data_IF_857567100950
#
_entry.id   IF_857567100950
#
_cell.length_a   1.000
_cell.length_b   1.000
_cell.length_c   1.000
_cell.angle_alpha   90.00
_cell.angle_beta   90.00
_cell.angle_gamma   90.00
#
_symmetry.space_group_name_H-M   'P 1'
#
loop_
_entity.id
_entity.type
_entity.pdbx_description
1 polymer ?
#
# COMPACT_ATOMS: atom_id res chain seq x y z
N UNK A 1 20.40 -10.26 -12.89
CA UNK A 1 19.83 -10.97 -11.96
C UNK A 1 20.28 -10.13 -10.68
N UNK A 2 19.55 -9.81 -9.78
CA UNK A 2 19.60 -9.33 -8.18
C UNK A 2 21.37 -10.12 -7.68
N UNK A 3 21.74 -9.56 -6.97
CA UNK A 3 22.33 -10.63 -5.86
C UNK A 3 21.66 -10.59 -4.98
N UNK A 4 21.37 -11.98 -4.56
CA UNK A 4 20.78 -12.90 -3.43
C UNK A 4 21.20 -12.13 -1.78
N UNK A 5 22.08 -10.97 -2.37
CA UNK A 5 22.75 -10.22 -1.24
C UNK A 5 22.13 -8.67 -0.83
N UNK A 6 20.99 -8.62 -2.02
CA UNK A 6 20.54 -7.21 -1.89
C UNK A 6 19.40 -7.11 -1.02
N UNK A 7 18.73 -8.08 -1.02
CA UNK A 7 17.01 -8.63 -0.59
C UNK A 7 16.74 -9.14 0.74
N UNK A 8 15.88 -9.76 1.47
CA UNK A 8 15.59 -10.08 2.36
C UNK A 8 14.24 -10.92 2.23
N UNK A 9 13.89 -11.85 2.27
CA UNK A 9 12.51 -12.94 2.06
C UNK A 9 13.06 -13.91 2.63
N UNK A 10 12.17 -15.11 3.01
CA UNK A 10 12.48 -16.37 3.25
C UNK A 10 11.34 -17.24 2.26
N UNK A 11 12.07 -18.39 1.71
CA UNK A 11 11.23 -19.07 0.91
C UNK A 11 11.00 -20.23 1.38
N UNK A 12 11.62 -20.36 3.04
CA UNK A 12 10.96 -21.83 3.55
C UNK A 12 10.65 -21.22 4.68
N UNK A 13 9.86 -22.12 5.55
CA UNK A 13 9.13 -22.16 6.61
C UNK A 13 10.58 -21.99 7.91
N UNK A 14 11.53 -23.23 7.41
CA UNK A 14 12.87 -23.06 8.54
C UNK A 14 13.50 -22.17 8.53
N UNK A 15 14.02 -21.44 7.10
CA UNK A 15 14.49 -20.41 7.24
C UNK A 15 13.75 -18.69 8.09
N UNK A 16 12.38 -18.85 8.20
CA UNK A 16 11.90 -18.13 9.10
C UNK A 16 11.70 -18.45 10.31
N UNK A 17 12.25 -19.82 10.70
CA UNK A 17 12.09 -20.26 12.04
C UNK A 17 13.63 -20.09 12.74
N UNK A 18 14.56 -19.80 11.96
CA UNK A 18 15.90 -19.58 11.74
C UNK A 18 16.17 -17.81 12.45
N UNK A 19 15.69 -17.06 11.55
CA UNK A 19 15.93 -15.90 11.80
C UNK A 19 15.83 -15.69 13.44
N UNK A 20 16.93 -14.31 13.26
CA UNK A 20 17.01 -13.95 14.54
C UNK A 20 16.95 -12.30 14.37
N UNK A 21 16.38 -11.20 15.34
CA UNK A 21 16.21 -9.99 15.44
C UNK A 21 18.10 -9.54 15.41
N UNK A 22 19.46 -10.52 15.77
CA UNK A 22 20.38 -9.68 15.96
C UNK A 22 20.99 -10.06 14.56
N UNK A 23 20.64 -10.86 14.02
CA UNK A 23 20.63 -11.08 12.53
C UNK A 23 20.82 -9.90 11.47
N UNK A 24 20.78 -8.66 12.05
CA UNK A 24 20.37 -7.42 11.46
C UNK A 24 21.86 -6.59 11.30
N UNK A 25 22.65 -6.90 12.25
CA UNK A 25 23.89 -6.15 12.23
C UNK A 25 24.59 -6.06 11.38
N UNK A 26 24.37 -7.59 10.37
CA UNK A 26 24.96 -7.36 8.89
C UNK A 26 24.58 -6.64 7.60
N UNK A 27 23.60 -6.26 8.16
CA UNK A 27 23.17 -5.38 7.00
C UNK A 27 21.78 -4.06 7.33
N UNK A 28 22.53 -2.99 8.38
CA UNK A 28 21.70 -2.00 9.28
C UNK A 28 21.21 -1.12 7.45
N UNK A 29 21.79 -1.36 6.65
CA UNK A 29 20.95 -0.51 5.31
C UNK A 29 19.59 -1.17 5.04
N UNK A 30 19.28 -2.21 5.20
CA UNK A 30 17.72 -2.77 4.94
C UNK A 30 16.85 -2.70 6.03
N UNK A 31 16.97 -1.99 7.01
CA UNK A 31 16.68 -1.81 7.70
C UNK A 31 15.72 -0.05 7.86
N UNK A 32 14.39 -0.01 7.53
CA UNK A 32 13.75 1.66 7.68
C UNK A 32 13.88 2.09 9.14
N UNK A 33 14.38 3.02 9.20
CA UNK A 33 14.07 4.30 10.14
C UNK A 33 13.37 5.54 9.91
N UNK A 34 12.62 5.40 9.03
CA UNK A 34 11.34 6.23 8.57
C UNK A 34 9.82 5.76 9.75
N UNK A 35 9.72 6.81 10.54
CA UNK A 35 8.63 6.71 11.09
C UNK A 35 7.40 7.11 9.78
N UNK A 36 6.44 5.70 10.08
CA UNK A 36 4.88 6.46 9.53
C UNK A 36 4.79 7.66 10.03
N UNK A 37 4.19 8.72 9.11
CA UNK A 37 3.86 10.08 9.41
C UNK A 37 2.32 10.04 9.35
N UNK A 38 1.62 10.89 10.12
CA UNK A 38 0.49 11.16 9.91
C UNK A 38 -0.18 11.82 9.09
N UNK A 39 -1.26 10.95 8.22
CA UNK A 39 -1.85 12.11 7.41
C UNK A 39 -3.16 12.89 7.79
N UNK A 40 -2.72 14.10 7.73
CA UNK A 40 -3.51 15.36 8.48
C UNK A 40 -5.02 15.70 7.60
N UNK A 41 -6.15 15.64 7.95
CA UNK A 41 -7.24 16.52 7.14
C UNK A 41 -6.75 17.53 6.85
N UNK A 42 -7.42 17.90 5.60
CA UNK A 42 -6.72 18.63 4.44
C UNK A 42 -7.55 20.37 5.52
N UNK A 43 -6.56 21.27 5.98
CA UNK A 43 -7.39 22.35 6.19
C UNK A 43 -8.67 23.07 6.08
N UNK A 44 -9.54 23.22 6.87
CA UNK A 44 -10.76 23.78 6.14
C UNK A 44 -10.66 24.73 5.37
N UNK A 45 -11.30 24.78 4.22
CA UNK A 45 -10.68 26.29 3.22
C UNK A 45 -11.05 27.63 3.93
N UNK A 46 -10.41 28.53 3.63
CA UNK A 46 -10.03 29.47 4.07
C UNK A 46 -11.64 30.26 3.69
N UNK A 47 -12.19 30.63 5.31
CA UNK A 47 -12.95 31.78 5.72
C UNK A 47 -13.06 32.66 4.59
N UNK A 48 -14.39 32.86 3.61
CA UNK A 48 -14.74 33.99 2.52
C UNK A 48 -14.47 35.11 3.24
N UNK A 49 -13.62 36.76 2.68
CA UNK A 49 -12.93 37.46 3.25
C UNK A 49 -14.56 38.10 4.25
N UNK A 50 -13.87 38.74 5.13
CA UNK A 50 -15.55 39.26 5.81
C UNK A 50 -15.68 40.57 5.22
N UNK A 51 -16.61 40.98 4.15
CA UNK A 51 -17.02 41.91 3.87
C UNK A 51 -16.75 43.08 4.66
N UNK A 52 -15.78 43.97 4.03
CA UNK A 52 -14.98 45.23 4.60
C UNK A 52 -15.94 46.11 4.44
N UNK A 53 -16.31 46.92 5.76
CA UNK A 53 -18.13 47.72 5.51
C UNK A 53 -17.34 48.97 4.70
N UNK A 54 -17.29 49.22 3.34
CA UNK A 54 -17.23 50.47 3.03
C UNK A 54 -18.43 50.88 2.82
N UNK A 55 -17.79 52.48 3.53
CA UNK A 55 -19.18 53.96 4.05
C UNK A 55 -19.70 53.68 2.58
N UNK A 56 -21.17 53.28 2.58
CA UNK A 56 -22.00 53.30 1.78
C UNK A 56 -22.22 54.61 1.22
N UNK A 57 -21.60 55.19 0.29
CA UNK A 57 -22.47 56.57 -1.13
C UNK A 57 -23.70 56.05 -1.00
N UNK A 58 -24.70 57.21 -1.27
CA UNK A 58 -26.42 57.69 -1.20
C UNK A 58 -26.93 56.38 -2.13
N UNK A 59 -27.88 55.78 -1.94
CA UNK A 59 -28.64 55.24 -2.35
C UNK A 59 -29.35 55.28 -3.23
N UNK A 60 -28.60 54.28 -4.26
CA UNK A 60 -28.91 53.92 -5.56
C UNK A 60 -30.06 53.08 -5.60
N UNK A 61 -31.41 52.99 -6.79
CA UNK A 61 -32.22 52.14 -6.66
C UNK A 61 -31.90 50.50 -6.43
N UNK A 62 -32.96 49.74 -6.28
CA UNK A 62 -32.17 48.46 -5.75
C UNK A 62 -32.29 47.18 -7.30
N UNK A 63 -30.94 46.74 -7.53
CA UNK A 63 -30.33 45.61 -8.18
C UNK A 63 -31.67 44.97 -8.85
N UNK A 64 -31.35 44.43 -9.89
CA UNK A 64 -32.11 43.16 -9.79
C UNK A 64 -32.40 42.06 -8.76
N UNK A 65 -32.74 41.16 -8.63
CA UNK A 65 -32.34 39.72 -8.06
C UNK A 65 -31.56 39.14 -8.22
N UNK A 66 -30.31 38.71 -7.25
CA UNK A 66 -28.95 37.92 -8.09
C UNK A 66 -29.20 36.91 -8.67
N UNK A 67 -29.02 36.47 -9.94
CA UNK A 67 -29.67 35.15 -10.15
C UNK A 67 -29.20 34.01 -8.99
N UNK A 68 -30.18 32.79 -8.68
CA UNK A 68 -29.92 31.72 -7.70
C UNK A 68 -28.54 31.27 -7.68
N UNK A 69 -27.95 31.44 -6.47
CA UNK A 69 -26.46 30.89 -6.34
C UNK A 69 -26.06 29.47 -7.16
N UNK A 70 -25.25 28.71 -7.68
CA UNK A 70 -25.12 27.78 -8.02
C UNK A 70 -25.49 26.75 -7.06
N UNK A 71 -26.12 25.85 -7.24
CA UNK A 71 -26.46 24.86 -6.57
C UNK A 71 -24.93 24.31 -5.75
N UNK A 72 -25.03 24.30 -4.15
CA UNK A 72 -23.97 23.68 -3.73
C UNK A 72 -23.18 22.50 -4.21
N UNK A 73 -22.08 22.78 -4.48
CA UNK A 73 -21.02 21.72 -5.11
C UNK A 73 -21.16 20.12 -3.78
N UNK A 74 -22.53 19.06 -4.25
CA UNK A 74 -21.99 17.85 -3.83
C UNK A 74 -21.18 17.61 -4.27
N UNK A 75 -19.85 17.21 -3.30
CA UNK A 75 -19.24 16.39 -3.19
C UNK A 75 -19.88 14.84 -3.30
N UNK A 76 -19.78 14.06 -4.22
CA UNK A 76 -20.12 12.89 -3.79
C UNK A 76 -20.44 12.32 -2.79
N UNK A 77 -21.60 11.66 -2.22
CA UNK A 77 -21.85 11.98 -1.09
C UNK A 77 -21.12 10.34 -0.65
N UNK A 78 -20.37 9.54 -1.23
CA UNK A 78 -20.13 8.68 -0.70
C UNK A 78 -18.61 7.88 -1.26
N UNK A 79 -17.23 8.05 -0.62
CA UNK A 79 -16.14 8.19 -0.80
C UNK A 79 -15.81 6.49 -0.91
N UNK A 80 -15.13 5.53 -1.33
CA UNK A 80 -13.92 4.55 -1.17
C UNK A 80 -13.52 4.52 0.31
N UNK A 81 -13.52 3.95 1.46
CA UNK A 81 -13.08 4.58 2.40
C UNK A 81 -11.42 4.28 2.51
N UNK A 82 -11.06 2.99 1.72
CA UNK A 82 -9.59 3.33 1.94
C UNK A 82 -9.24 2.87 0.75
N UNK A 83 -8.16 3.00 -0.33
CA UNK A 83 -7.24 1.94 -1.53
C UNK A 83 -6.26 1.44 -0.86
N UNK A 84 -5.91 0.29 -0.98
CA UNK A 84 -5.11 -0.27 -0.71
C UNK A 84 -4.21 -1.23 -2.01
N UNK A 85 -2.92 -0.50 -2.53
CA UNK A 85 -2.46 -1.27 -3.70
C UNK A 85 -1.47 -2.36 -3.19
N UNK A 86 -2.00 -3.26 -4.18
CA UNK A 86 -0.86 -4.58 -3.90
C UNK A 86 0.18 -4.49 -4.85
N UNK A 87 0.62 -4.43 -4.35
CA UNK A 87 2.58 -4.28 -5.52
C UNK A 87 2.89 -5.48 -5.69
N UNK A 88 2.50 -6.34 -6.53
CA UNK A 88 2.89 -7.49 -7.68
C UNK A 88 3.50 -6.77 -9.04
N UNK A 89 4.53 -6.81 -8.77
CA UNK A 89 5.44 -6.02 -10.05
C UNK A 89 6.93 -7.11 -9.98
N UNK A 90 6.30 -7.55 -11.65
CA UNK A 90 7.46 -8.59 -12.21
C UNK A 90 8.18 -9.49 -11.11
N UNK A 91 7.07 -9.82 -9.76
CA UNK A 91 7.67 -11.15 -8.86
C UNK A 91 8.64 -10.14 -7.58
N UNK A 92 8.29 -8.87 -7.93
CA UNK A 92 9.02 -8.40 -6.83
C UNK A 92 10.79 -8.32 -6.98
N UNK A 93 11.76 -7.54 -6.08
CA UNK A 93 12.91 -7.63 -5.12
C UNK A 93 13.51 -6.99 -6.49
N UNK A 94 13.82 -5.99 -7.17
CA UNK A 94 14.31 -5.67 -8.59
C UNK A 94 15.91 -4.78 -7.72
N UNK A 95 16.61 -4.50 -8.80
CA UNK A 95 17.79 -3.84 -8.50
C UNK A 95 17.69 -2.72 -7.84
N UNK A 96 17.06 -2.43 -8.78
CA UNK A 96 16.62 -0.26 -8.43
C UNK A 96 16.06 -0.17 -7.05
N UNK A 97 15.05 -1.18 -6.45
CA UNK A 97 14.19 -1.18 -5.26
C UNK A 97 15.53 -1.84 -4.32
N UNK A 98 17.09 -1.75 -4.40
CA UNK A 98 17.86 -2.37 -3.03
C UNK A 98 18.28 -0.78 -2.69
N UNK A 99 18.81 -1.15 -1.07
CA UNK A 99 19.05 -0.13 -0.45
C UNK A 99 20.06 0.68 -0.64
N UNK A 100 21.04 0.52 -1.53
CA UNK A 100 21.99 1.05 -1.96
C UNK A 100 21.61 1.72 -3.38
N UNK A 101 20.38 1.20 -4.01
CA UNK A 101 20.47 1.74 -5.19
C UNK A 101 20.69 0.76 -6.30
N UNK A 102 20.40 0.98 -7.70
CA UNK A 102 21.36 0.83 -8.78
C UNK A 102 22.29 1.60 -9.48
N UNK A 103 23.58 1.95 -9.29
CA UNK A 103 24.76 2.27 -10.26
C UNK A 103 25.28 1.59 -11.37
N UNK A 104 25.94 1.47 -12.33
CA UNK A 104 24.79 2.75 -13.22
C UNK A 104 23.36 2.62 -13.47
N UNK A 105 22.73 4.21 -13.23
CA UNK A 105 21.40 3.64 -13.62
C UNK A 105 20.54 3.15 -14.32
N UNK A 106 19.73 1.98 -14.46
CA UNK A 106 19.07 1.29 -15.85
C UNK A 106 18.89 2.16 -16.94
N UNK A 107 19.42 1.93 -17.98
CA UNK A 107 19.10 2.63 -19.50
C UNK A 107 17.74 2.96 -19.72
N UNK A 108 16.95 1.95 -19.47
CA UNK A 108 15.39 1.65 -19.28
C UNK A 108 14.30 2.98 -18.36
N UNK A 109 13.18 3.03 -19.01
CA UNK A 109 11.99 3.71 -17.68
C UNK A 109 12.49 2.63 -16.38
N UNK A 110 12.03 3.48 -15.44
CA UNK A 110 11.89 2.93 -13.97
C UNK A 110 10.66 2.76 -13.35
N UNK A 111 10.02 1.97 -13.17
CA UNK A 111 8.52 1.90 -12.41
C UNK A 111 8.75 2.91 -11.23
N UNK A 112 7.86 3.43 -11.15
CA UNK A 112 7.66 4.57 -9.88
C UNK A 112 6.30 4.84 -8.95
N UNK A 113 5.72 4.29 -7.72
CA UNK A 113 4.63 4.80 -7.37
C UNK A 113 4.19 6.36 -7.29
N UNK A 114 4.19 7.29 -8.45
CA UNK A 114 4.04 8.85 -8.40
C UNK A 114 2.60 9.25 -7.42
N UNK A 115 1.42 8.03 -7.61
CA UNK A 115 -0.03 8.51 -6.66
C UNK A 115 0.28 8.31 -5.23
N UNK A 116 0.83 8.30 -4.41
CA UNK A 116 1.12 7.94 -2.75
C UNK A 116 -0.66 8.60 -2.10
N UNK A 117 -0.65 10.16 -2.70
CA UNK A 117 -1.51 10.63 -2.06
C UNK A 117 -3.32 10.17 -1.78
N UNK A 118 -3.36 9.22 -2.61
CA UNK A 118 -4.64 8.29 -3.30
C UNK A 118 -4.56 6.81 -2.15
N UNK A 119 -3.42 6.46 -1.75
CA UNK A 119 -3.42 5.02 -1.32
C UNK A 119 -2.64 5.19 0.63
N UNK A 120 -4.10 4.65 0.95
CA UNK A 120 -3.71 3.95 2.24
C UNK A 120 -2.68 3.24 2.94
N UNK A 121 -2.68 2.19 1.93
CA UNK A 121 -1.69 1.15 2.42
C UNK A 121 -1.61 0.41 1.19
N UNK A 122 -0.08 -0.07 1.09
CA UNK A 122 0.54 -0.87 0.17
C UNK A 122 1.00 -2.14 0.93
N UNK A 123 1.17 -3.19 -0.31
CA UNK A 123 1.36 -4.80 0.45
C UNK A 123 2.44 -5.01 -1.00
N UNK A 124 3.75 -5.05 -0.10
CA UNK A 124 5.05 -5.64 -1.01
C UNK A 124 4.49 -6.91 -1.19
N UNK A 125 4.33 -7.35 -2.35
CA UNK A 125 4.12 -8.61 -3.01
C UNK A 125 5.33 -9.25 -3.63
N UNK A 126 5.03 -10.28 -3.13
CA UNK A 126 6.24 -11.68 -4.32
C UNK A 126 5.16 -13.02 -3.77
N UNK A 127 6.16 -14.36 -4.60
CA UNK A 127 5.81 -15.11 -4.26
C UNK A 127 7.10 -16.09 -3.34
N UNK A 128 7.79 -15.16 -2.44
CA UNK A 128 8.55 -16.03 -1.56
C UNK A 128 7.36 -16.01 -0.07
N UNK A 129 7.69 -17.36 0.77
CA UNK A 129 7.02 -17.94 2.02
C UNK A 129 6.62 -16.57 2.55
N UNK A 130 7.89 -16.09 2.66
CA UNK A 130 7.89 -14.54 3.56
C UNK A 130 8.70 -13.28 2.55
N UNK A 131 7.76 -12.69 2.63
CA UNK A 131 8.51 -11.42 1.75
C UNK A 131 8.31 -9.94 2.60
N UNK A 132 9.50 -9.51 2.82
CA UNK A 132 9.84 -8.56 3.24
C UNK A 132 9.87 -7.23 2.41
N UNK A 133 9.08 -5.53 2.49
CA UNK A 133 9.49 -4.48 1.88
C UNK A 133 10.85 -3.94 1.92
N UNK A 134 11.64 -4.06 1.01
CA UNK A 134 12.69 -3.40 0.74
C UNK A 134 12.65 -1.65 1.81
N UNK A 135 13.85 -1.29 2.17
CA UNK A 135 13.79 -0.37 3.28
C UNK A 135 13.56 0.82 2.29
N UNK A 136 14.04 1.15 0.92
CA UNK A 136 13.79 2.67 0.17
C UNK A 136 11.94 2.32 -0.08
N UNK A 137 11.25 1.35 -0.15
CA UNK A 137 9.98 1.50 -0.35
C UNK A 137 9.02 2.10 0.65
N UNK A 138 9.56 1.20 2.03
CA UNK A 138 9.08 1.52 3.20
C UNK A 138 9.39 3.24 3.38
N UNK A 139 10.53 3.32 3.44
CA UNK A 139 11.02 5.06 3.45
C UNK A 139 10.11 5.99 2.75
N UNK A 140 10.48 5.89 1.34
CA UNK A 140 8.92 6.23 0.27
C UNK A 140 7.78 6.79 0.73
N UNK A 141 7.33 5.10 1.41
CA UNK A 141 5.57 5.45 1.96
C UNK A 141 5.49 5.60 2.96
N UNK A 142 6.19 5.77 4.11
CA UNK A 142 5.59 5.98 5.77
C UNK A 142 6.07 7.74 5.46
N UNK A 143 7.34 8.22 4.86
CA UNK A 143 6.76 9.86 4.32
C UNK A 143 5.63 10.71 3.53
N UNK A 144 5.30 9.35 2.97
CA UNK A 144 3.87 10.05 2.44
C UNK A 144 2.11 9.36 3.41
N UNK A 145 2.65 8.68 4.15
CA UNK A 145 1.92 8.21 5.42
C UNK A 145 0.82 6.91 4.49
N UNK A 146 1.35 6.57 4.08
CA UNK A 146 1.02 5.30 3.39
C UNK A 146 1.51 3.65 4.29
N UNK A 147 0.44 3.32 4.99
CA UNK A 147 1.29 1.76 5.56
C UNK A 147 1.84 0.82 4.55
N UNK A 148 2.85 0.33 5.10
CA UNK A 148 3.45 -0.58 4.40
C UNK A 148 3.62 -2.26 5.10
N UNK A 149 2.31 -2.99 3.80
CA UNK A 149 2.65 -4.29 4.52
C UNK A 149 3.45 -5.40 3.87
N UNK A 150 4.19 -6.37 4.48
CA UNK A 150 4.62 -7.23 4.27
C UNK A 150 3.90 -8.74 3.82
N UNK A 151 3.98 -9.80 2.43
CA UNK A 151 3.98 -10.85 2.38
C UNK A 151 3.95 -11.98 3.15
N UNK A 152 3.08 -12.49 3.47
CA UNK A 152 2.84 -13.96 3.93
C UNK A 152 2.08 -15.03 2.93
N UNK A 153 2.89 -15.80 2.25
CA UNK A 153 2.26 -16.35 0.93
C UNK A 153 2.48 -18.08 1.15
N UNK A 154 1.21 -19.04 0.88
CA UNK A 154 1.61 -20.33 0.81
C UNK A 154 0.78 -20.78 -0.81
N UNK A 155 1.98 -21.41 -1.44
CA UNK A 155 1.32 -21.94 -2.69
C UNK A 155 1.56 -23.60 -2.85
N UNK A 156 0.87 -23.82 -3.55
CA UNK A 156 1.41 -25.60 -4.12
C UNK A 156 2.05 -26.56 -3.04
N UNK A 157 2.81 -27.83 -3.53
CA UNK A 157 3.06 -27.96 -2.67
C UNK A 157 4.69 -27.39 -1.46
N UNK A 158 4.78 -26.63 -1.81
CA UNK A 158 5.57 -26.24 -0.81
C UNK A 158 4.81 -25.27 0.08
N UNK A 159 4.06 -24.86 -0.43
CA UNK A 159 2.83 -24.12 0.81
C UNK A 159 2.63 -24.89 2.07
N UNK A 160 1.61 -26.29 1.24
CA UNK A 160 1.05 -27.26 1.99
C UNK A 160 2.62 -27.76 2.98
N UNK A 161 3.62 -27.79 3.06
CA UNK A 161 4.76 -27.94 3.26
C UNK A 161 5.33 -26.86 4.43
N UNK A 162 4.85 -25.53 4.46
CA UNK A 162 5.03 -24.90 5.25
C UNK A 162 3.99 -24.85 6.35
N UNK A 163 3.09 -25.22 5.55
CA UNK A 163 1.66 -25.21 6.44
C UNK A 163 1.65 -26.04 7.26
N UNK A 164 2.45 -26.96 7.50
CA UNK A 164 2.31 -28.61 8.19
C UNK A 164 3.29 -27.60 10.05
N UNK A 165 3.96 -26.73 10.15
CA UNK A 165 4.52 -25.65 10.68
C UNK A 165 4.24 -24.74 11.00
N UNK A 166 3.46 -23.92 10.68
CA UNK A 166 3.03 -22.47 11.16
C UNK A 166 1.98 -22.13 11.95
N UNK A 167 1.51 -23.50 12.79
CA UNK A 167 0.86 -23.31 13.70
C UNK A 167 1.58 -24.17 14.95
N UNK A 168 2.95 -24.29 14.44
CA UNK A 168 3.75 -25.08 15.50
C UNK A 168 3.78 -23.83 17.09
N UNK A 169 4.29 -24.73 18.09
CA UNK A 169 3.70 -23.41 19.41
C UNK A 169 5.35 -23.61 19.95
N UNK A 170 5.69 -22.70 20.81
CA UNK A 170 6.56 -22.67 21.83
C UNK A 170 6.74 -23.18 22.95
N UNK A 171 7.60 -22.76 23.62
CA UNK A 171 7.86 -23.10 25.23
C UNK A 171 6.64 -22.58 26.09
N UNK A 172 6.46 -21.64 25.36
CA UNK A 172 5.43 -21.16 26.56
C UNK A 172 4.07 -21.56 25.81
N UNK A 173 4.00 -22.11 24.85
CA UNK A 173 2.56 -22.31 24.38
C UNK A 173 1.81 -21.28 23.04
N UNK A 174 3.05 -19.81 22.92
CA UNK A 174 2.89 -19.43 22.17
C UNK A 174 2.68 -19.51 20.35
N UNK A 175 2.09 -19.51 19.52
CA UNK A 175 2.43 -20.20 18.00
C UNK A 175 3.46 -18.95 17.46
N UNK A 176 4.82 -19.90 17.34
CA UNK A 176 6.46 -19.27 17.38
C UNK A 176 6.67 -18.50 15.96
N UNK A 177 5.29 -18.72 15.19
CA UNK A 177 5.50 -17.73 14.00
C UNK A 177 5.06 -16.56 13.88
N UNK A 178 3.72 -16.41 14.71
CA UNK A 178 3.17 -15.30 14.75
C UNK A 178 3.92 -14.05 15.34
N UNK A 179 4.66 -14.79 16.91
CA UNK A 179 5.95 -13.93 17.12
C UNK A 179 6.91 -13.37 16.01
N UNK A 180 7.58 -14.08 15.33
CA UNK A 180 8.66 -13.64 14.84
C UNK A 180 8.11 -13.41 13.56
N UNK A 181 7.10 -13.28 13.04
CA UNK A 181 6.29 -12.07 12.09
C UNK A 181 6.25 -10.76 12.21
N UNK A 182 5.85 -10.46 13.41
CA UNK A 182 5.42 -9.63 14.45
C UNK A 182 6.93 -8.68 14.42
N UNK A 183 7.72 -10.03 15.63
CA UNK A 183 9.26 -8.74 15.10
C UNK A 183 10.16 -8.52 14.09
N UNK A 184 9.58 -9.12 13.00
CA UNK A 184 9.97 -9.13 11.90
C UNK A 184 9.34 -7.98 11.61
N UNK A 185 8.29 -7.31 11.13
CA UNK A 185 7.70 -6.16 10.86
C UNK A 185 8.58 -5.37 11.51
N UNK A 186 8.62 -5.20 13.03
CA UNK A 186 8.83 -4.26 14.08
C UNK A 186 10.32 -4.09 13.44
N UNK A 187 11.15 -4.92 12.89
CA UNK A 187 12.41 -5.16 13.22
C UNK A 187 13.15 -4.49 11.51
N UNK A 188 12.64 -4.69 10.91
CA UNK A 188 12.66 -3.69 9.36
C UNK A 188 11.83 -2.23 9.41
N UNK A 189 10.89 -2.30 9.91
CA UNK A 189 10.26 -0.97 10.26
C UNK A 189 8.84 -0.66 9.54
N UNK A 190 8.11 -2.31 9.47
CA UNK A 190 7.08 -2.22 8.59
C UNK A 190 5.75 -2.49 9.05
N UNK A 191 4.67 -2.15 8.36
CA UNK A 191 3.11 -2.07 9.39
C UNK A 191 2.64 -3.15 9.80
N UNK A 192 2.88 -4.46 9.35
CA UNK A 192 2.34 -5.97 9.44
C UNK A 192 1.93 -6.71 7.89
N UNK A 193 1.17 -7.47 7.77
CA UNK A 193 1.13 -8.12 7.31
C UNK A 193 -0.50 -8.80 6.20
N UNK A 194 0.11 -9.20 4.98
CA UNK A 194 -0.63 -9.47 4.00
C UNK A 194 -0.74 -11.16 4.35
N UNK A 195 -1.91 -12.21 4.93
CA UNK A 195 -2.03 -13.68 5.09
C UNK A 195 -2.48 -14.32 3.77
N UNK A 196 -1.79 -14.60 2.57
CA UNK A 196 -2.28 -15.21 1.60
C UNK A 196 -2.18 -16.55 1.06
N UNK A 197 -2.92 -17.39 2.31
CA UNK A 197 -3.24 -18.90 2.01
C UNK A 197 -3.83 -19.44 1.01
N UNK A 198 -2.64 -19.75 -0.29
CA UNK A 198 -3.36 -20.08 -0.90
C UNK A 198 -3.41 -21.89 -1.51
N UNK A 199 -2.61 -22.58 0.25
CA UNK A 199 -2.25 -24.01 -0.22
C UNK A 199 -2.95 -24.67 1.11
N UNK A 200 -4.11 -26.16 1.10
CA UNK A 200 -4.00 -26.79 2.07
C UNK A 200 -3.36 -27.08 3.31
N UNK A 201 -3.85 -27.44 4.36
CA UNK A 201 -2.94 -27.83 5.20
C UNK A 201 -2.68 -29.53 5.17
N UNK A 202 -1.40 -29.99 5.28
CA UNK A 202 -1.50 -31.65 5.17
C UNK A 202 -2.11 -31.89 6.00
N UNK A 203 -3.08 -33.40 5.77
CA UNK A 203 -4.13 -33.58 6.68
C UNK A 203 -4.93 -32.97 6.74
N UNK A 204 -6.88 -33.99 6.92
CA UNK A 204 -8.14 -32.88 6.83
C UNK A 204 -8.24 -32.53 8.47
N UNK A 205 -7.49 -32.39 9.02
CA UNK A 205 -7.15 -32.15 10.46
C UNK A 205 -6.88 -30.56 10.77
N UNK A 206 -7.06 -29.43 10.01
CA UNK A 206 -7.32 -28.19 10.73
C UNK A 206 -8.45 -27.95 11.48
N UNK A 207 -7.91 -27.44 12.24
CA UNK A 207 -8.95 -27.07 13.07
C UNK A 207 -9.44 -25.72 12.74
N UNK A 208 -10.08 -25.13 12.29
CA UNK A 208 -10.40 -23.92 11.60
C UNK A 208 -10.33 -22.82 13.05
N UNK A 209 -10.21 -23.58 14.09
CA UNK A 209 -10.02 -22.76 15.57
C UNK A 209 -8.74 -22.13 15.85
N UNK A 210 -7.59 -23.36 15.51
CA UNK A 210 -6.33 -23.13 15.63
C UNK A 210 -5.81 -21.79 15.20
N UNK A 211 -5.96 -22.42 13.91
CA UNK A 211 -5.84 -20.95 12.73
C UNK A 211 -6.60 -19.43 13.51
N UNK A 212 -7.56 -19.84 13.27
CA UNK A 212 -8.05 -18.27 14.30
C UNK A 212 -7.37 -18.15 15.35
N UNK A 213 -6.95 -18.90 15.90
CA UNK A 213 -6.07 -18.31 17.14
C UNK A 213 -5.11 -17.77 16.83
N UNK A 214 -4.40 -18.60 15.92
CA UNK A 214 -3.18 -17.87 15.69
C UNK A 214 -3.09 -17.00 14.70
N UNK A 215 -4.08 -16.45 14.22
CA UNK A 215 -4.18 -15.03 13.57
C UNK A 215 -4.56 -13.74 14.35
N UNK A 216 -5.15 -14.21 15.34
CA UNK A 216 -5.59 -13.82 16.63
C UNK A 216 -4.72 -13.24 17.35
N UNK A 217 -3.52 -14.16 17.74
CA UNK A 217 -2.03 -13.85 18.06
C UNK A 217 -1.36 -13.11 17.47
N UNK A 218 -1.20 -13.61 15.74
CA UNK A 218 -0.80 -12.54 14.55
C UNK A 218 -1.11 -11.05 15.52
N UNK A 219 -2.00 -10.75 15.03
CA UNK A 219 -2.82 -9.51 15.21
C UNK A 219 -2.52 -8.77 16.37
N UNK A 220 -2.18 -9.29 17.39
CA UNK A 220 -2.13 -9.31 18.93
C UNK A 220 -0.59 -8.54 18.95
N UNK A 221 0.51 -9.32 18.70
CA UNK A 221 1.72 -9.69 18.10
C UNK A 221 1.94 -8.02 17.43
N UNK A 222 1.90 -8.45 16.31
CA UNK A 222 1.83 -7.19 15.37
C UNK A 222 1.10 -5.60 16.27
N UNK A 223 -0.20 -5.39 16.93
CA UNK A 223 0.02 -4.16 16.81
C UNK A 223 0.21 -3.61 18.26
N UNK A 224 1.07 -4.62 19.10
CA UNK A 224 1.89 -4.76 20.83
C UNK A 224 3.33 -4.18 20.03
N UNK A 225 4.12 -4.11 19.03
CA UNK A 225 5.12 -4.59 18.62
C UNK A 225 4.97 -2.85 17.74
N UNK A 226 4.00 -2.77 16.52
CA UNK A 226 3.99 -1.88 15.64
C UNK A 226 2.83 -1.35 15.97
N UNK A 227 2.95 -0.12 15.88
CA UNK A 227 1.75 0.88 16.30
C UNK A 227 1.20 1.15 15.26
N UNK A 228 -0.12 0.99 14.87
CA UNK A 228 -1.01 0.95 13.97
C UNK A 228 -0.64 -0.05 12.94
N UNK A 229 -0.22 -0.76 13.35
CA UNK A 229 -0.01 -2.55 12.41
C UNK A 229 -1.15 -2.74 12.18
N UNK A 230 -1.38 -3.82 10.96
CA UNK A 230 -2.38 -4.31 10.48
C UNK A 230 -2.14 -6.22 10.01
N UNK A 231 -3.09 -6.64 10.31
CA UNK A 231 -3.02 -8.21 9.55
C UNK A 231 -4.02 -7.89 8.79
N UNK A 232 -4.16 -8.47 7.09
CA UNK A 232 -5.39 -8.93 6.71
C UNK A 232 -4.96 -10.11 5.89
N UNK A 233 -6.55 -10.91 5.74
CA UNK A 233 -6.57 -11.96 5.53
C UNK A 233 -7.15 -11.76 3.91
N UNK A 234 -6.19 -12.71 2.81
CA UNK A 234 -7.13 -12.66 1.77
C UNK A 234 -7.88 -13.97 1.56
N UNK A 235 -8.89 -14.11 0.79
CA UNK A 235 -9.47 -14.76 0.14
C UNK A 235 -9.02 -15.98 -0.06
N UNK A 236 -8.70 -16.78 0.25
CA UNK A 236 -8.37 -18.07 -0.73
C UNK A 236 -8.59 -19.23 -0.24
N UNK A 237 -7.78 -19.17 1.96
CA UNK A 237 -8.71 -20.61 1.94
C UNK A 237 -9.67 -20.64 2.85
N UNK A 238 -10.55 -21.32 3.05
CA UNK A 238 -11.71 -21.80 3.79
C UNK A 238 -11.74 -23.09 4.73
N UNK A 239 -12.38 -22.15 6.15
CA UNK A 239 -12.72 -23.42 7.45
C UNK A 239 -13.07 -24.79 7.00
N UNK A 240 -12.97 -25.06 5.12
CA UNK A 240 -13.17 -26.58 5.08
C UNK A 240 -11.56 -27.13 4.97
N UNK A 241 -10.31 -25.95 4.93
CA UNK A 241 -9.10 -26.45 4.80
C UNK A 241 -9.06 -26.94 3.25
N UNK A 242 -9.32 -26.30 2.26
CA UNK A 242 -9.58 -26.23 0.74
C UNK A 242 -9.11 -24.73 0.39
N UNK A 243 -8.55 -24.15 -0.74
CA UNK A 243 -8.18 -23.38 -1.40
C UNK A 243 -9.72 -22.91 -2.39
N UNK A 244 -10.86 -22.17 -2.00
CA UNK A 244 -12.03 -22.19 -2.76
C UNK A 244 -12.33 -20.58 -2.44
N UNK A 245 -11.94 -19.94 -3.57
CA UNK A 245 -11.90 -18.54 -3.60
C UNK A 245 -13.79 -18.18 -3.56
N UNK A 246 -14.18 -16.93 -2.45
CA UNK A 246 -15.64 -17.13 -2.17
C UNK A 246 -15.77 -15.85 -2.60
N UNK A 247 -14.87 -15.21 -3.51
CA UNK A 247 -15.13 -13.46 -4.24
C UNK A 247 -15.65 -12.71 -3.55
N UNK A 248 -15.78 -13.01 -1.89
CA UNK A 248 -16.57 -12.00 -1.34
C UNK A 248 -16.57 -12.56 0.68
N UNK A 249 -17.31 -11.76 1.48
CA UNK A 249 -17.28 -12.44 2.98
C UNK A 249 -18.26 -13.44 2.74
N UNK A 250 -18.30 -15.01 3.45
CA UNK A 250 -18.86 -15.62 3.77
C UNK A 250 -18.88 -15.87 4.84
N UNK A 251 -19.20 -17.51 5.28
CA UNK A 251 -19.60 -18.71 6.06
C UNK A 251 -18.28 -18.97 6.41
N UNK A 252 -17.64 -19.45 4.85
CA UNK A 252 -16.55 -20.09 4.51
C UNK A 252 -15.35 -19.36 5.37
N UNK A 253 -14.89 -18.11 5.20
CA UNK A 253 -14.33 -17.35 5.37
C UNK A 253 -13.86 -15.81 6.34
N UNK A 254 -15.62 -15.75 7.09
CA UNK A 254 -15.71 -15.06 8.12
C UNK A 254 -15.06 -15.32 9.46
N UNK A 255 -14.67 -16.30 9.95
CA UNK A 255 -13.56 -16.27 11.22
C UNK A 255 -12.42 -16.19 10.81
N UNK A 256 -11.96 -16.15 9.46
CA UNK A 256 -10.50 -15.50 9.53
C UNK A 256 -10.58 -13.99 9.29
N UNK A 257 -11.65 -13.35 8.85
CA UNK A 257 -11.74 -11.69 9.19
C UNK A 257 -11.83 -11.45 10.31
N UNK A 258 -12.62 -12.19 10.98
CA UNK A 258 -13.15 -11.72 12.63
C UNK A 258 -11.79 -11.51 13.17
N UNK A 259 -10.66 -12.59 13.21
CA UNK A 259 -9.35 -12.70 13.33
C UNK A 259 -8.56 -11.85 13.14
N UNK A 260 -8.66 -11.03 11.77
CA UNK A 260 -7.56 -10.52 11.29
C UNK A 260 -8.42 -8.56 11.59
N UNK A 261 -7.31 -7.71 10.86
CA UNK A 261 -7.94 -6.60 10.60
C UNK A 261 -8.56 -6.14 8.93
N UNK A 262 -8.45 -7.05 8.57
CA UNK A 262 -9.29 -6.69 7.09
C UNK A 262 -9.30 -8.19 6.28
N UNK A 263 -10.21 -7.96 4.94
CA UNK A 263 -10.12 -8.99 3.89
C UNK A 263 -9.94 -8.48 3.26
N UNK A 264 -9.17 -8.98 2.32
CA UNK A 264 -8.97 -8.71 0.90
C UNK A 264 -9.42 -9.79 -0.03
N UNK A 265 -10.72 -9.47 -0.77
CA UNK A 265 -11.37 -10.42 -1.55
C UNK A 265 -10.52 -10.90 -2.71
N UNK A 266 -11.35 -12.26 -3.57
CA UNK A 266 -10.63 -12.37 -4.69
C UNK A 266 -11.25 -11.68 -5.55
N UNK A 267 -10.77 -11.38 -7.02
CA UNK A 267 -11.00 -10.73 -8.11
C UNK A 267 -12.03 -10.93 -8.93
N UNK A 268 -13.15 -12.17 -9.02
CA UNK A 268 -13.91 -12.94 -9.66
C UNK A 268 -15.16 -12.68 -9.58
N UNK A 269 -15.84 -11.77 -8.33
CA UNK A 269 -16.99 -10.87 -7.99
C UNK A 269 -17.53 -10.22 -8.78
N UNK A 270 -19.31 -10.34 -8.66
CA UNK A 270 -20.00 -9.49 -9.19
C UNK A 270 -21.16 -8.70 -8.56
N UNK A 271 -21.92 -7.82 -8.94
CA UNK A 271 -23.07 -7.25 -7.62
C UNK A 271 -23.30 -8.13 -6.65
N UNK A 272 -23.96 -9.17 -7.00
CA UNK A 272 -24.56 -10.21 -5.71
C UNK A 272 -23.74 -10.57 -4.88
N UNK A 273 -22.34 -11.04 -5.11
CA UNK A 273 -21.54 -11.15 -3.99
C UNK A 273 -20.60 -10.05 -2.94
N UNK A 274 -20.61 -8.77 -4.35
CA UNK A 274 -20.43 -7.31 -3.25
C UNK A 274 -21.81 -6.68 -2.22
N UNK A 275 -23.11 -7.32 -2.72
CA UNK A 275 -24.20 -6.95 -1.97
C UNK A 275 -24.15 -7.97 -0.55
N UNK A 276 -23.79 -9.29 -0.85
CA UNK A 276 -23.31 -10.07 0.19
C UNK A 276 -22.69 -9.71 1.18
N UNK A 277 -21.36 -9.69 0.37
CA UNK A 277 -20.55 -9.26 0.83
C UNK A 277 -20.94 -8.27 2.44
N UNK A 278 -20.70 -6.72 1.52
CA UNK A 278 -21.89 -5.76 2.72
C UNK A 278 -22.73 -6.33 3.35
N UNK A 279 -23.70 -6.69 3.60
CA UNK A 279 -24.68 -7.18 3.83
C UNK A 279 -23.99 -7.92 4.97
N UNK A 280 -23.19 -9.03 4.93
CA UNK A 280 -22.50 -9.59 5.97
C UNK A 280 -21.62 -8.84 7.17
N UNK A 281 -20.86 -8.24 6.25
CA UNK A 281 -20.00 -7.17 6.98
C UNK A 281 -20.18 -6.36 7.90
N UNK A 282 -21.83 -5.83 7.40
CA UNK A 282 -22.59 -4.61 8.27
C UNK A 282 -23.18 -5.50 9.27
N UNK A 283 -23.20 -7.02 9.89
CA UNK A 283 -23.60 -7.71 10.52
C UNK A 283 -22.78 -7.61 11.93
N UNK A 284 -21.53 -7.01 11.04
CA UNK A 284 -20.20 -7.17 12.22
C UNK A 284 -19.55 -5.53 11.82
N UNK A 285 -20.03 -4.06 11.75
CA UNK A 285 -19.87 -3.12 11.73
C UNK A 285 -18.33 -2.76 11.13
N UNK A 286 -18.48 -3.64 10.02
CA UNK A 286 -17.13 -3.86 9.27
C UNK A 286 -16.66 -3.32 7.74
N UNK A 287 -17.80 -2.85 7.43
CA UNK A 287 -17.69 -2.76 5.78
C UNK A 287 -16.81 -2.33 5.22
N UNK A 288 -15.73 -1.15 6.31
CA UNK A 288 -14.92 -0.26 5.68
C UNK A 288 -13.58 -1.14 5.91
N UNK A 289 -13.75 -2.61 6.25
CA UNK A 289 -11.89 -3.52 6.49
C UNK A 289 -12.53 -4.44 4.99
N UNK A 290 -13.33 -4.44 4.23
CA UNK A 290 -13.51 -5.03 3.26
C UNK A 290 -12.79 -4.33 2.26
N UNK A 291 -11.48 -4.73 2.03
CA UNK A 291 -10.86 -4.85 0.21
C UNK A 291 -11.14 -5.07 -0.94
N UNK A 292 -12.44 -5.09 -1.34
CA UNK A 292 -12.81 -5.67 -2.64
C UNK A 292 -12.02 -5.45 -3.33
N UNK A 293 -11.31 -6.57 -4.13
CA UNK A 293 -10.08 -6.59 -4.88
C UNK A 293 -10.61 -6.46 -6.35
N UNK A 294 -9.96 -5.96 -6.92
CA UNK A 294 -9.53 -5.80 -8.78
C UNK A 294 -7.95 -6.25 -8.81
N UNK A 295 -8.13 -7.34 -10.16
CA UNK A 295 -7.26 -7.37 -10.85
C UNK A 295 -6.70 -6.33 -11.65
N UNK A 296 -5.76 -5.47 -11.60
CA UNK A 296 -5.16 -4.72 -13.06
C UNK A 296 -4.81 -5.16 -14.04
N UNK A 297 -4.40 -6.24 -14.35
CA UNK A 297 -4.23 -7.30 -15.72
C UNK A 297 -5.89 -7.79 -16.12
N UNK A 298 -6.94 -7.79 -15.26
CA UNK A 298 -8.04 -7.97 -15.62
C UNK A 298 -8.36 -9.39 -15.74
N UNK A 299 -8.11 -9.98 -14.73
CA UNK A 299 -7.96 -11.49 -14.78
C UNK A 299 -9.25 -12.09 -13.95
N UNK A 300 -10.76 -12.11 -14.60
CA UNK A 300 -11.88 -12.28 -13.83
C UNK A 300 -12.74 -11.16 -13.45
N UNK A 301 -12.00 -9.67 -12.97
CA UNK A 301 -11.86 -8.92 -12.60
C UNK A 301 -13.13 -8.21 -13.79
N UNK A 302 -14.27 -7.57 -12.88
CA UNK A 302 -15.53 -6.62 -13.38
C UNK A 302 -14.39 -5.00 -14.17
N UNK A 303 -14.83 -5.13 -15.69
CA UNK A 303 -14.43 -3.91 -16.07
C UNK A 303 -13.14 -4.74 -16.70
N UNK A 304 -12.75 -5.73 -17.01
CA UNK A 304 -11.14 -6.46 -17.65
C UNK A 304 -10.10 -5.36 -16.90
N UNK A 305 -10.50 -4.95 -16.19
CA UNK A 305 -8.99 -4.20 -15.20
C UNK A 305 -8.47 -3.32 -16.23
N UNK A 306 -6.83 -3.06 -16.35
CA UNK A 306 -6.41 -1.52 -16.90
C UNK A 306 -6.82 -0.06 -16.24
N UNK A 307 -7.50 0.11 -17.80
CA UNK A 307 -7.96 1.71 -17.43
C UNK A 307 -9.73 1.24 -17.63
N UNK A 308 -10.04 0.06 -17.51
CA UNK A 308 -11.84 -0.55 -16.91
C UNK A 308 -11.81 -0.55 -15.73
N UNK A 309 -10.60 -0.80 -14.39
CA UNK A 309 -11.17 -0.87 -13.17
C UNK A 309 -11.85 0.73 -12.75
N UNK A 310 -12.56 1.45 -13.32
CA UNK A 310 -13.31 2.54 -12.83
C UNK A 310 -14.97 1.80 -12.71
N UNK A 311 -14.81 1.01 -13.49
CA UNK A 311 -16.21 -0.08 -13.52
C UNK A 311 -16.04 -0.79 -12.30
N UNK A 312 -15.42 -1.03 -11.62
CA UNK A 312 -15.57 -2.41 -10.81
C UNK A 312 -15.56 -1.14 -9.66
N UNK A 313 -14.41 0.45 -9.59
CA UNK A 313 -14.62 0.92 -8.97
C UNK A 313 -16.28 1.40 -7.89
N UNK A 314 -16.82 1.69 -9.28
CA UNK A 314 -18.09 2.52 -9.12
C UNK A 314 -19.05 1.86 -7.97
N UNK A 315 -19.18 0.35 -8.59
CA UNK A 315 -19.73 -0.39 -7.93
C UNK A 315 -19.43 -0.73 -6.23
N UNK A 316 -18.04 -0.88 -6.45
CA UNK A 316 -17.62 -0.52 -4.97
C UNK A 316 -17.92 0.83 -4.12
N UNK A 317 -17.78 1.54 -4.79
CA UNK A 317 -18.46 2.97 -3.80
C UNK A 317 -19.49 3.09 -3.32
N UNK A 318 -20.53 2.28 -3.99
CA UNK A 318 -21.78 1.98 -4.07
C UNK A 318 -22.14 1.15 -3.08
N UNK A 319 -21.23 0.16 -2.51
CA UNK A 319 -21.44 -0.77 -1.19
C UNK A 319 -20.83 -0.20 -0.17
N UNK A 320 -20.13 0.49 -0.41
CA UNK A 320 -18.79 1.46 0.88
C UNK A 320 -17.74 0.42 1.01
N UNK A 321 -17.62 -0.84 0.96
CA UNK A 321 -16.30 -1.13 0.75
C UNK A 321 -15.03 -0.58 0.55
N UNK A 322 -13.99 -0.51 1.53
CA UNK A 322 -12.44 -0.19 1.00
C UNK A 322 -12.37 -1.30 -0.59
N UNK A 323 -11.45 -0.63 -1.21
CA UNK A 323 -10.88 -1.54 -2.39
C UNK A 323 -9.62 -1.97 -2.20
N UNK A 324 -8.87 -3.18 -2.89
CA UNK A 324 -8.19 -3.19 -3.26
C UNK A 324 -7.29 -3.68 -4.70
N UNK A 325 -6.16 -2.64 -5.10
CA UNK A 325 -5.88 -2.97 -6.28
C UNK A 325 -4.87 -3.59 -6.52
N UNK A 326 -5.15 -5.23 -6.88
CA UNK A 326 -3.61 -6.07 -7.21
C UNK A 326 -3.26 -5.50 -9.08
N UNK A 327 -1.71 -5.91 -8.82
CA UNK A 327 -0.81 -5.58 -9.80
C UNK A 327 -0.65 -4.46 -10.25
N UNK A 328 -0.93 -2.79 -10.13
CA UNK A 328 -1.40 -1.87 -10.10
C UNK A 328 -0.07 -1.41 -11.36
N UNK A 329 1.14 -2.02 -10.89
CA UNK A 329 2.25 -2.22 -12.03
C UNK A 329 1.97 -2.30 -13.61
N UNK A 330 0.96 -3.14 -13.61
CA UNK A 330 0.13 -2.91 -14.99
C UNK A 330 0.62 -1.57 -15.81
N UNK A 331 0.30 -0.60 -15.22
CA UNK A 331 0.72 1.15 -15.88
C UNK A 331 1.85 0.86 -17.07
N UNK A 332 2.76 0.16 -16.27
CA UNK A 332 4.29 0.21 -16.81
C UNK A 332 4.69 -1.31 -17.12
N UNK A 333 4.13 -2.23 -16.77
CA UNK A 333 4.69 -3.80 -17.48
C UNK A 333 3.93 -3.95 -18.64
N UNK A 334 2.65 -3.63 -19.03
CA UNK A 334 1.70 -3.76 -19.68
C UNK A 334 2.44 -2.88 -21.00
N UNK A 335 2.77 -2.11 -20.89
CA UNK A 335 3.61 -1.19 -22.08
C UNK A 335 4.90 -1.34 -22.03
N UNK A 336 5.61 -2.20 -21.59
CA UNK A 336 7.55 -2.02 -21.30
C UNK A 336 7.61 -0.75 -21.05
N UNK A 337 6.72 -0.32 -20.09
CA UNK A 337 7.65 1.53 -19.85
C UNK A 337 7.50 2.43 -20.85
N UNK A 338 6.81 2.44 -21.70
CA UNK A 338 6.57 3.20 -22.82
C UNK A 338 5.48 4.10 -22.49
N UNK A 339 5.97 5.48 -23.17
CA UNK A 339 5.04 6.60 -21.98
C UNK A 339 4.17 6.34 -20.68
N UNK A 340 5.32 5.98 -20.05
CA UNK A 340 4.86 5.53 -18.24
C UNK A 340 4.20 6.32 -17.82
N UNK A 341 4.76 7.86 -17.71
CA UNK A 341 3.80 8.91 -17.27
C UNK A 341 2.80 9.42 -17.53
N UNK A 342 2.63 9.48 -18.64
CA UNK A 342 0.96 9.30 -19.04
C UNK A 342 0.06 8.54 -18.98
N UNK A 343 0.45 7.00 -19.10
CA UNK A 343 -0.20 5.94 -18.79
C UNK A 343 -0.66 5.83 -17.38
N UNK A 344 0.54 6.18 -16.29
CA UNK A 344 0.37 5.98 -14.76
C UNK A 344 -0.54 7.12 -14.86
N UNK A 345 -0.01 8.52 -14.99
CA UNK A 345 -1.12 9.97 -14.60
C UNK A 345 -2.66 9.24 -15.22
N UNK A 346 -2.99 8.84 -16.73
CA UNK A 346 -4.01 8.12 -17.13
C UNK A 346 -5.37 7.52 -15.66
N UNK A 347 -4.34 6.67 -15.70
CA UNK A 347 -5.12 5.36 -14.30
C UNK A 347 -5.01 6.23 -13.24
N UNK A 348 -4.30 6.67 -12.43
CA UNK A 348 -4.45 7.17 -10.93
C UNK A 348 -5.29 8.46 -10.91
N UNK A 349 -4.80 9.45 -11.79
CA UNK A 349 -5.69 10.81 -12.13
C UNK A 349 -6.39 11.56 -13.20
N UNK A 350 -6.37 10.73 -13.91
CA UNK A 350 -6.89 11.09 -15.71
C UNK A 350 -6.23 12.00 -15.95
N UNK A 351 -6.27 12.45 -17.98
CA UNK A 351 -5.45 12.96 -18.30
C UNK A 351 -5.62 14.25 -18.40
N UNK A 352 -6.63 15.34 -17.66
CA UNK A 352 -7.40 16.31 -17.37
C UNK A 352 -8.32 16.64 -18.57
N UNK A 353 -8.85 15.42 -19.24
CA UNK A 353 -9.88 15.86 -19.69
C UNK A 353 -11.74 16.03 -18.41
N UNK A 354 -12.87 16.17 -19.02
CA UNK A 354 -13.96 16.11 -18.30
C UNK A 354 -14.24 14.64 -17.39
N UNK A 355 -13.70 14.52 -16.33
CA UNK A 355 -14.13 13.34 -15.76
C UNK A 355 -15.65 12.87 -15.94
N UNK A 356 -16.60 13.81 -15.93
CA UNK A 356 -17.67 13.46 -15.88
C UNK A 356 -18.50 13.48 -17.39
N UNK A 357 -18.08 13.36 -18.37
CA UNK A 357 -17.62 12.89 -20.03
C UNK A 357 -17.49 11.60 -20.34
N UNK A 358 -16.22 11.38 -19.21
CA UNK A 358 -15.44 10.41 -19.66
C UNK A 358 -15.95 9.23 -19.40
N UNK A 359 -16.16 7.89 -20.20
CA UNK A 359 -16.87 6.73 -20.13
C UNK A 359 -16.21 6.32 -18.77
N UNK A 360 -14.48 6.04 -18.77
CA UNK A 360 -13.73 5.23 -17.91
C UNK A 360 -12.89 6.13 -16.76
N UNK A 361 -13.63 6.33 -16.01
CA UNK A 361 -12.77 7.19 -13.91
C UNK A 361 -11.73 7.07 -14.17
N UNK A 362 -10.87 7.56 -13.84
CA UNK A 362 -9.75 6.88 -13.36
C UNK A 362 -9.94 6.94 -11.58
N UNK A 363 -8.67 6.54 -11.50
CA UNK A 363 -8.60 5.86 -9.71
C UNK A 363 -9.42 6.90 -8.99
N UNK A 364 -8.52 8.46 -8.86
CA UNK A 364 -9.02 9.60 -7.93
C UNK A 364 -10.24 9.93 -8.29
N UNK A 365 -11.42 9.52 -8.86
CA UNK A 365 -12.62 9.95 -9.35
C UNK A 365 -13.57 9.16 -7.62
N UNK A 366 -12.86 8.44 -7.27
CA UNK A 366 -13.98 7.13 -6.37
C UNK A 366 -13.19 7.06 -5.20
N UNK A 367 -12.15 7.49 -4.58
CA UNK A 367 -10.96 7.53 -3.53
C UNK A 367 -10.82 9.27 -3.07
N UNK A 368 -10.64 9.75 -1.84
CA UNK A 368 -9.76 11.05 -1.38
C UNK A 368 -8.26 11.08 -1.36
N UNK A 369 -8.33 12.32 -1.87
CA UNK A 369 -6.69 12.59 -1.86
C UNK A 369 -6.40 13.20 -0.29
N UNK A 370 -4.83 12.42 -0.01
CA UNK A 370 -4.99 12.68 1.07
C UNK A 370 -3.10 13.68 1.01
N UNK A 371 -3.32 14.53 2.13
CA UNK A 371 -2.12 15.37 2.28
C UNK A 371 -1.34 15.21 3.12
N UNK A 372 0.24 15.13 2.44
CA UNK A 372 1.46 14.83 2.95
C UNK A 372 2.21 15.75 3.80
N UNK A 373 2.63 15.83 4.36
CA UNK A 373 3.20 16.96 5.71
C UNK A 373 2.82 17.27 6.76
N UNK A 374 3.78 17.79 8.02
CA UNK A 374 2.99 18.01 9.06
C UNK A 374 2.40 19.57 8.98
N UNK A 375 1.24 19.61 10.03
CA UNK A 375 0.70 20.80 10.26
C UNK A 375 1.70 22.30 10.37
N UNK A 376 3.56 21.91 10.58
CA UNK A 376 3.94 23.09 10.67
C UNK A 376 4.84 23.17 9.57
N UNK A 377 5.07 22.44 9.08
CA UNK A 377 5.94 22.54 7.94
C UNK A 377 6.10 21.41 6.97
N UNK A 378 6.45 21.77 5.57
CA UNK A 378 6.23 20.99 4.55
C UNK A 378 7.65 21.18 3.66
N UNK A 379 8.59 19.84 3.43
CA UNK A 379 9.56 20.43 2.59
C UNK A 379 9.64 19.22 1.50
N UNK A 380 9.78 19.69 0.65
CA UNK A 380 10.25 18.82 -1.20
C UNK A 380 10.78 19.34 -1.97
N UNK A 381 11.71 18.23 -2.23
CA UNK A 381 12.81 18.82 -3.70
C UNK A 381 12.48 18.34 -4.87
N UNK A 382 11.38 18.02 -4.97
CA UNK A 382 10.45 16.78 -6.06
C UNK A 382 11.37 15.57 -5.98
N UNK A 383 12.31 15.19 -5.64
CA UNK A 383 13.12 14.00 -5.59
C UNK A 383 12.59 12.63 -5.41
N UNK A 384 12.51 12.25 -7.06
CA UNK A 384 11.92 10.86 -7.39
C UNK A 384 12.26 9.66 -6.64
N UNK A 385 13.68 9.74 -5.65
CA UNK A 385 14.48 8.71 -5.68
C UNK A 385 15.49 7.67 -7.02
N UNK A 386 15.39 8.25 -8.30
CA UNK A 386 15.93 7.89 -9.65
C UNK A 386 16.13 9.39 -10.51
N UNK A 387 17.39 9.41 -11.21
CA UNK A 387 17.96 10.55 -11.80
C UNK A 387 18.70 10.30 -13.07
N UNK A 388 19.32 10.89 -13.73
CA UNK A 388 20.11 11.36 -14.83
C UNK A 388 22.02 11.63 -14.05
N UNK A 389 21.13 12.34 -12.39
CA UNK A 389 22.54 12.66 -12.03
C UNK A 389 22.11 13.19 -10.49
N UNK A 390 22.90 13.72 -9.57
CA UNK A 390 22.56 14.53 -8.50
C UNK A 390 23.22 15.45 -8.32
N UNK A 391 21.88 16.64 -8.01
CA UNK A 391 22.18 18.20 -8.23
C UNK A 391 22.06 18.13 -6.53
N UNK A 392 23.08 19.15 -5.72
CA UNK A 392 23.12 20.28 -4.86
C UNK A 392 22.99 21.72 -5.04
N UNK A 393 21.96 21.87 -4.37
CA UNK A 393 21.55 24.01 -4.38
C UNK A 393 21.60 23.79 -6.24
N UNK A 394 21.40 23.07 -7.39
CA UNK A 394 21.48 23.31 -8.24
C UNK A 394 22.57 23.02 -9.42
N UNK A 395 23.64 22.67 -8.97
CA UNK A 395 25.14 22.24 -8.97
C UNK A 395 25.19 20.74 -9.47
N UNK A 396 25.45 20.14 -10.30
CA UNK A 396 25.64 18.88 -11.14
C UNK A 396 26.93 18.69 -9.53
N UNK A 397 26.75 17.51 -8.93
CA UNK A 397 27.93 16.84 -8.19
C UNK A 397 27.65 15.52 -8.57
N UNK A 398 27.17 14.68 -9.58
CA UNK A 398 27.39 13.56 -9.86
C UNK A 398 26.24 13.54 -11.22
N UNK A 399 26.91 12.95 -12.30
CA UNK A 399 26.64 12.54 -13.48
C UNK A 399 27.15 11.14 -13.88
N UNK A 400 26.20 10.40 -15.21
CA UNK A 400 26.62 8.79 -15.28
C UNK A 400 28.03 9.43 -16.38
N UNK A 401 28.80 10.51 -17.00
CA UNK A 401 29.23 10.71 -17.67
C UNK A 401 31.35 10.94 -16.78
N UNK A 402 30.84 11.18 -15.73
CA UNK A 402 31.95 11.26 -14.60
C UNK A 402 32.47 9.95 -14.08
N UNK A 403 33.44 9.46 -14.35
CA UNK A 403 34.59 8.34 -13.78
C UNK A 403 34.15 8.42 -12.17
N UNK A 404 34.35 9.49 -11.76
CA UNK A 404 34.67 9.85 -10.55
C UNK A 404 33.58 10.80 -9.97
N UNK A 405 33.46 10.31 -8.66
CA UNK A 405 32.66 11.37 -8.08
C UNK A 405 33.64 12.80 -7.79
N UNK A 406 33.67 14.10 -8.73
CA UNK A 406 33.75 15.22 -8.07
C UNK A 406 32.91 15.64 -6.58
N UNK A 407 34.11 15.70 -5.33
CA UNK A 407 33.37 16.05 -4.47
C UNK A 407 33.09 17.13 -4.73
N UNK A 408 31.92 17.69 -4.78
CA UNK A 408 31.90 19.24 -4.59
C UNK A 408 32.22 20.11 -3.76
N UNK A 409 33.51 21.18 -3.88
CA UNK A 409 34.44 21.64 -3.19
C UNK A 409 33.49 22.81 -2.80
N UNK A 410 32.22 23.01 -1.79
CA UNK A 410 31.47 23.73 -1.14
C UNK A 410 31.87 23.71 0.87
N UNK A 411 33.01 24.92 1.13
CA UNK A 411 33.28 24.60 2.24
C UNK A 411 33.14 23.98 3.52
N UNK A 412 34.00 23.47 4.12
CA UNK A 412 33.98 22.65 4.87
C UNK A 412 34.87 23.74 5.71
N UNK A 413 33.79 24.66 6.67
CA UNK A 413 33.47 25.59 7.61
C UNK A 413 34.12 24.02 8.89
N UNK A 414 35.45 24.22 9.49
CA UNK A 414 35.71 23.57 10.40
C UNK A 414 34.64 23.57 11.86
N UNK A 415 33.94 22.57 11.84
CA UNK A 415 33.69 22.74 13.86
C UNK A 415 34.64 21.82 14.58
N UNK A 416 35.85 23.04 14.87
CA UNK A 416 36.46 22.21 15.69
C UNK A 416 36.00 22.42 17.37
N UNK A 417 35.88 21.03 18.09
CA UNK A 417 35.55 21.22 19.30
C UNK A 417 36.86 22.26 20.01
N UNK A 418 36.84 23.14 20.80
CA UNK A 418 37.72 23.95 21.83
C UNK A 418 37.62 23.06 23.16
N UNK A 419 38.32 22.32 23.52
CA UNK A 419 38.72 22.23 24.67
C UNK A 419 40.43 22.59 24.95
N UNK A 420 40.21 23.84 25.74
CA UNK A 420 41.34 24.49 26.93
C UNK A 420 40.71 25.20 27.66
#
# INVERSE_FOLDING_TARGET
MSNPKDFIYFSKISELADWRPEDTENQASRVSNTPLLDRWPPPPPPKPPRPELIPLPLPLPPPPPPPPPPPPIHLPAVVIPNLLSCHDYKGGYHPDESAQGQFPAPSGPIYTAAHLHLIDTFVYFSHHLVSIPPSPWINTLHRSGVRVLGTFITEGSDGSTALSRLLDKGSAGEYMFATQLALIAETYGFDGWLMNIEASFPEKNLVPGELEAFLKELRSAVRELVPGGLVIWYDALTVRNQVDWQNGLTKLNAPFFQATDGLFTNYWWRKQELEDTRSVANTMNRVADIYTGIDCFGRGSLGGGGFGVGEALSLIREAGTSTALFAPGWTFENFDGKDFESVDRKFWVGDGSDVRSNPVKPVSYFVSEKVCGGPEFFFTNFNRAFGKGWWVNGDVCFTLRASFPTLCRTDIGCWHNRKQ
#
